data_IF_725409260618
#
_entry.id   IF_725409260618
#
_cell.length_a   1.000
_cell.length_b   1.000
_cell.length_c   1.000
_cell.angle_alpha   90.00
_cell.angle_beta   90.00
_cell.angle_gamma   90.00
#
_symmetry.space_group_name_H-M   'P 1'
#
loop_
_entity.id
_entity.type
_entity.pdbx_description
1 polymer ?
#
# COMPACT_ATOMS: atom_id res chain seq x y z
N UNK A 1 -16.97 16.69 -9.72
CA UNK A 1 -15.98 16.07 -10.80
C UNK A 1 -14.99 14.94 -9.44
N UNK A 2 -15.04 15.95 -8.27
CA UNK A 2 -14.04 14.34 -7.45
C UNK A 2 -15.22 13.58 -6.96
N UNK A 3 -15.93 13.04 -6.54
CA UNK A 3 -16.79 11.77 -6.54
C UNK A 3 -16.77 11.16 -7.64
N UNK A 4 -16.98 11.77 -8.99
CA UNK A 4 -16.81 11.01 -10.18
C UNK A 4 -15.25 10.85 -10.21
N UNK A 5 -14.12 11.22 -10.02
CA UNK A 5 -13.07 10.59 -9.84
C UNK A 5 -13.07 9.14 -8.52
N UNK A 6 -13.41 9.78 -7.78
CA UNK A 6 -13.09 8.29 -6.93
C UNK A 6 -13.90 7.33 -7.26
N UNK A 7 -15.14 8.04 -7.67
CA UNK A 7 -16.11 6.77 -8.34
C UNK A 7 -14.99 5.77 -9.53
N UNK A 8 -14.21 6.08 -9.77
CA UNK A 8 -14.21 5.97 -11.24
C UNK A 8 -14.56 6.01 -12.64
N UNK A 9 -15.49 6.98 -12.40
CA UNK A 9 -16.98 6.74 -13.91
C UNK A 9 -16.57 8.10 -14.42
N UNK A 10 -15.84 7.34 -15.86
CA UNK A 10 -15.97 8.16 -16.80
C UNK A 10 -17.04 9.26 -17.80
N UNK A 11 -17.99 8.68 -17.47
CA UNK A 11 -19.24 9.00 -18.17
C UNK A 11 -19.38 10.29 -17.22
N UNK A 12 -19.62 10.25 -15.82
CA UNK A 12 -20.02 10.94 -14.90
C UNK A 12 -19.26 12.33 -14.31
N UNK A 13 -17.84 11.90 -15.12
CA UNK A 13 -16.85 12.96 -15.08
C UNK A 13 -16.52 14.05 -16.19
N UNK A 14 -17.27 13.25 -17.12
CA UNK A 14 -17.27 13.98 -18.71
C UNK A 14 -18.61 14.67 -18.45
N UNK A 15 -19.45 14.35 -18.01
CA UNK A 15 -20.26 15.41 -17.94
C UNK A 15 -20.38 16.52 -17.04
N UNK A 16 -19.90 16.25 -15.92
CA UNK A 16 -19.49 17.48 -15.29
C UNK A 16 -18.23 18.36 -15.83
N UNK A 17 -17.66 17.75 -16.02
CA UNK A 17 -16.38 18.88 -17.02
C UNK A 17 -17.10 19.25 -18.43
N UNK A 18 -17.68 18.80 -19.02
CA UNK A 18 -18.80 19.94 -20.27
C UNK A 18 -19.84 20.83 -19.32
N UNK A 19 -19.87 20.42 -18.30
CA UNK A 19 -20.71 22.07 -17.62
C UNK A 19 -19.66 22.80 -17.29
N UNK A 20 -18.61 22.20 -16.89
CA UNK A 20 -17.45 23.27 -16.14
C UNK A 20 -16.84 24.29 -17.16
N UNK A 21 -16.68 23.92 -18.58
CA UNK A 21 -15.87 24.35 -19.31
C UNK A 21 -16.82 25.30 -20.10
N UNK A 22 -18.37 25.00 -20.10
CA UNK A 22 -19.82 25.59 -20.57
C UNK A 22 -19.45 26.73 -19.91
N UNK A 23 -19.43 26.59 -18.90
CA UNK A 23 -19.05 28.19 -17.73
C UNK A 23 -18.06 28.82 -18.05
N UNK A 24 -17.29 28.55 -18.95
CA UNK A 24 -15.89 29.55 -18.88
C UNK A 24 -15.32 29.74 -17.81
N UNK A 25 -15.18 28.56 -16.80
CA UNK A 25 -14.27 29.07 -15.49
C UNK A 25 -13.00 29.19 -15.79
N UNK A 26 -12.43 29.87 -14.97
CA UNK A 26 -11.03 29.47 -14.98
C UNK A 26 -10.27 27.99 -14.94
N UNK A 27 -9.01 27.87 -15.44
CA UNK A 27 -8.16 26.69 -14.72
C UNK A 27 -8.37 26.83 -13.05
N UNK A 28 -8.27 25.47 -12.50
CA UNK A 28 -8.12 24.62 -11.52
C UNK A 28 -6.99 25.06 -11.02
N UNK A 29 -6.94 25.53 -9.55
CA UNK A 29 -5.44 25.75 -9.20
C UNK A 29 -4.80 24.20 -8.78
N UNK A 30 -3.31 24.53 -7.80
CA UNK A 30 -3.17 23.37 -7.17
C UNK A 30 -4.45 22.54 -6.07
N UNK A 31 -4.66 23.53 -5.27
CA UNK A 31 -5.52 22.97 -4.41
C UNK A 31 -6.66 22.33 -4.88
N UNK A 32 -7.31 22.64 -5.91
CA UNK A 32 -8.42 22.26 -6.55
C UNK A 32 -7.87 20.58 -7.64
N UNK A 33 -6.76 20.81 -8.14
CA UNK A 33 -6.28 19.68 -8.52
C UNK A 33 -6.04 17.83 -8.19
N UNK A 34 -5.18 18.49 -7.42
CA UNK A 34 -4.70 17.63 -6.30
C UNK A 34 -5.62 16.74 -5.59
N UNK A 35 -6.43 16.67 -4.72
CA UNK A 35 -7.68 15.75 -4.63
C UNK A 35 -8.71 15.43 -5.75
N UNK A 36 -8.35 15.75 -6.96
CA UNK A 36 -8.81 14.80 -8.73
C UNK A 36 -7.78 13.84 -8.47
N UNK A 37 -6.55 14.01 -8.35
CA UNK A 37 -5.53 13.73 -9.23
C UNK A 37 -5.53 12.21 -8.30
N UNK A 38 -5.48 12.50 -6.53
CA UNK A 38 -5.29 12.00 -5.72
C UNK A 38 -6.52 10.78 -5.81
N UNK A 39 -8.25 11.06 -6.13
CA UNK A 39 -9.35 10.10 -6.14
C UNK A 39 -8.84 9.61 -7.37
N UNK A 40 -8.47 9.63 -8.15
CA UNK A 40 -7.62 8.98 -9.49
C UNK A 40 -7.17 7.52 -9.30
N UNK A 41 -6.04 8.73 -8.30
CA UNK A 41 -4.95 7.57 -8.19
C UNK A 41 -5.46 6.28 -7.05
N UNK A 42 -6.20 6.80 -6.50
CA UNK A 42 -6.86 5.55 -5.33
C UNK A 42 -7.31 4.72 -5.79
N UNK A 43 -8.53 4.93 -6.78
CA UNK A 43 -9.66 4.77 -7.64
C UNK A 43 -8.57 3.78 -8.44
N UNK A 44 -7.42 3.87 -9.11
CA UNK A 44 -6.96 3.34 -10.01
C UNK A 44 -5.98 1.90 -9.21
N UNK A 45 -5.56 2.48 -8.28
CA UNK A 45 -5.12 1.40 -7.27
C UNK A 45 -5.64 -0.01 -6.73
N UNK A 46 -7.49 0.45 -6.91
CA UNK A 46 -8.46 -0.43 -6.31
C UNK A 46 -9.16 -1.51 -7.01
N UNK A 47 -9.15 -1.04 -8.33
CA UNK A 47 -9.64 -1.31 -9.62
C UNK A 47 -8.97 -3.55 -10.00
N UNK A 48 -8.13 -3.14 -9.91
CA UNK A 48 -7.72 -4.40 -9.86
C UNK A 48 -7.92 -5.37 -9.21
N UNK A 49 -8.85 -5.02 -7.88
CA UNK A 49 -9.12 -5.93 -6.49
C UNK A 49 -10.62 -6.04 -7.12
N UNK A 50 -11.27 -5.50 -7.62
CA UNK A 50 -12.62 -5.18 -8.29
C UNK A 50 -13.09 -5.64 -9.28
N UNK A 51 -12.59 -5.04 -10.18
CA UNK A 51 -12.29 -5.71 -11.68
C UNK A 51 -10.93 -5.33 -12.57
N UNK A 52 -10.36 -6.84 -12.23
CA UNK A 52 -9.38 -6.90 -13.25
C UNK A 52 -9.61 -7.46 -14.54
N UNK A 53 -8.56 -6.42 -15.07
CA UNK A 53 -8.56 -6.37 -16.69
C UNK A 53 -9.80 -4.71 -17.00
N UNK A 54 -10.07 -4.00 -16.17
CA UNK A 54 -10.87 -3.09 -16.26
C UNK A 54 -10.65 -2.04 -17.57
N UNK A 55 -11.33 -1.30 -18.24
CA UNK A 55 -10.62 -1.10 -19.29
C UNK A 55 -10.38 0.24 -18.83
N UNK A 56 -9.17 0.89 -18.76
CA UNK A 56 -9.12 2.49 -18.67
C UNK A 56 -9.14 3.47 -19.68
N UNK A 57 -9.10 3.22 -21.24
CA UNK A 57 -8.88 4.06 -22.14
C UNK A 57 -10.22 4.92 -22.12
N UNK A 58 -11.59 4.81 -21.50
CA UNK A 58 -11.92 5.68 -21.23
C UNK A 58 -11.53 7.12 -21.00
N UNK A 59 -11.49 6.41 -19.68
CA UNK A 59 -11.11 7.53 -18.50
C UNK A 59 -9.44 7.94 -19.09
N UNK A 60 -9.02 7.61 -19.69
CA UNK A 60 -7.57 7.67 -20.38
C UNK A 60 -8.06 9.13 -21.33
N UNK A 61 -9.45 9.23 -21.73
CA UNK A 61 -9.44 9.65 -23.45
C UNK A 61 -10.43 10.65 -22.42
N UNK A 62 -10.95 10.82 -21.20
CA UNK A 62 -11.76 11.89 -20.66
C UNK A 62 -10.59 12.65 -19.80
N UNK A 63 -9.48 12.03 -19.24
CA UNK A 63 -8.68 13.05 -18.15
C UNK A 63 -7.47 13.28 -19.33
N UNK A 64 -7.10 12.87 -19.92
CA UNK A 64 -5.59 13.57 -20.72
C UNK A 64 -6.46 13.93 -22.67
N UNK A 65 -7.85 14.09 -22.96
CA UNK A 65 -7.98 14.06 -24.24
C UNK A 65 -7.12 12.86 -25.51
N UNK A 66 -6.67 11.98 -24.99
CA UNK A 66 -6.08 10.96 -25.99
C UNK A 66 -6.83 10.37 -25.98
N UNK A 67 -7.33 9.72 -27.63
CA UNK A 67 -7.91 8.83 -27.91
C UNK A 67 -7.37 7.76 -28.36
N UNK A 68 -7.80 6.57 -28.61
CA UNK A 68 -7.29 5.43 -29.20
C UNK A 68 -7.03 5.72 -30.64
N UNK A 69 -7.87 6.38 -30.86
CA UNK A 69 -7.02 6.51 -32.85
C UNK A 69 -6.39 7.61 -32.82
N UNK A 70 -5.53 8.13 -31.79
CA UNK A 70 -4.31 9.37 -31.61
C UNK A 70 -4.68 10.96 -32.05
N UNK A 71 -6.42 10.59 -32.28
CA UNK A 71 -7.18 12.18 -31.84
C UNK A 71 -7.12 12.29 -30.48
N UNK A 72 -6.83 14.09 -30.59
CA UNK A 72 -6.96 14.92 -29.09
C UNK A 72 -8.23 15.37 -29.00
N UNK A 73 -8.63 15.33 -27.76
CA UNK A 73 -9.88 16.70 -27.88
C UNK A 73 -9.67 17.43 -26.55
N UNK A 74 -9.98 18.76 -26.80
CA UNK A 74 -9.70 19.80 -25.95
C UNK A 74 -10.39 20.01 -24.75
N UNK A 75 -11.83 18.96 -24.01
CA UNK A 75 -12.83 18.92 -23.70
C UNK A 75 -12.30 17.76 -22.67
N UNK A 76 -10.64 18.05 -21.80
CA UNK A 76 -10.15 17.12 -21.02
C UNK A 76 -10.40 17.76 -19.78
N UNK A 77 -9.96 16.74 -18.72
CA UNK A 77 -9.64 16.98 -17.69
C UNK A 77 -8.49 18.22 -17.15
N UNK A 78 -7.10 17.37 -18.32
CA UNK A 78 -5.99 17.87 -18.33
C UNK A 78 -6.03 19.37 -18.70
N UNK A 79 -6.91 20.12 -19.89
CA UNK A 79 -7.23 21.10 -20.31
C UNK A 79 -7.30 22.12 -19.00
N UNK A 80 -7.89 21.86 -18.13
CA UNK A 80 -8.61 22.70 -16.91
C UNK A 80 -7.89 22.65 -15.73
N UNK A 81 -6.80 21.54 -15.76
CA UNK A 81 -5.90 21.85 -15.02
C UNK A 81 -4.85 22.93 -14.90
N UNK A 82 -3.84 22.92 -13.37
CA UNK A 82 -3.16 23.79 -13.29
C UNK A 82 -1.93 23.68 -14.25
N UNK A 83 -1.68 22.23 -14.57
CA UNK A 83 -0.65 21.69 -15.36
C UNK A 83 -0.44 21.55 -17.33
N UNK A 84 -1.78 22.32 -17.27
CA UNK A 84 -2.12 22.53 -18.61
C UNK A 84 -1.30 23.36 -19.33
N UNK A 85 -1.02 24.56 -19.00
CA UNK A 85 -0.25 25.19 -19.07
C UNK A 85 1.57 25.68 -19.63
N UNK A 86 1.73 26.06 -20.60
CA UNK A 86 3.18 25.94 -21.62
C UNK A 86 4.02 26.97 -20.90
N UNK A 87 3.48 27.91 -19.83
CA UNK A 87 4.17 28.70 -19.12
C UNK A 87 4.64 28.11 -18.17
N UNK A 88 5.54 28.60 -17.84
CA UNK A 88 6.11 27.78 -16.61
C UNK A 88 5.68 27.43 -15.23
N UNK A 89 4.45 26.42 -14.71
CA UNK A 89 3.56 25.68 -13.76
C UNK A 89 5.22 25.46 -12.84
N UNK A 90 5.35 26.04 -11.72
CA UNK A 90 5.87 25.95 -10.69
C UNK A 90 5.73 25.07 -9.90
N UNK A 91 4.61 24.26 -10.26
CA UNK A 91 3.61 23.16 -8.83
C UNK A 91 4.50 21.87 -9.21
N UNK A 92 4.31 20.87 -8.67
CA UNK A 92 4.67 19.77 -8.53
C UNK A 92 4.04 19.21 -9.36
N UNK A 93 3.98 18.30 -10.42
CA UNK A 93 3.32 17.71 -11.17
C UNK A 93 3.56 15.70 -10.52
N UNK A 94 4.14 15.68 -9.30
CA UNK A 94 4.75 13.87 -9.11
C UNK A 94 3.11 12.96 -9.08
N UNK A 95 2.10 13.80 -8.44
CA UNK A 95 1.03 12.57 -8.59
C UNK A 95 0.51 12.34 -9.73
N UNK A 96 0.39 13.71 -10.44
CA UNK A 96 -0.28 13.79 -11.97
C UNK A 96 1.07 12.88 -12.94
N UNK A 97 1.68 13.05 -12.34
CA UNK A 97 3.02 12.06 -13.72
C UNK A 97 2.64 10.70 -13.89
N UNK A 98 2.38 9.97 -12.07
CA UNK A 98 1.82 8.96 -12.16
C UNK A 98 0.82 8.47 -12.34
N UNK A 99 -0.02 9.59 -11.77
CA UNK A 99 -1.32 9.19 -13.19
C UNK A 99 -1.56 9.09 -14.41
N UNK A 100 -1.16 9.53 -15.13
CA UNK A 100 -0.69 9.09 -16.51
C UNK A 100 -0.12 8.39 -16.85
N UNK A 101 0.80 7.81 -16.19
CA UNK A 101 1.90 6.62 -16.38
C UNK A 101 0.43 5.50 -16.06
N UNK A 102 -0.02 5.91 -15.05
CA UNK A 102 -0.86 4.19 -14.80
C UNK A 102 -1.98 4.32 -15.63
N UNK A 103 -2.41 5.26 -16.02
CA UNK A 103 -3.36 5.72 -17.42
C UNK A 103 -2.75 5.34 -18.66
N UNK A 104 -1.49 4.96 -18.47
CA UNK A 104 -0.70 4.94 -20.12
C UNK A 104 -1.05 5.82 -21.11
N UNK A 105 -1.19 7.18 -20.42
CA UNK A 105 -0.85 8.31 -21.99
C UNK A 105 -0.07 8.70 -22.14
N UNK A 106 0.60 8.15 -23.01
CA UNK A 106 2.15 8.37 -23.16
C UNK A 106 2.42 9.84 -23.98
N UNK A 107 1.96 10.57 -24.54
CA UNK A 107 1.76 11.95 -25.58
C UNK A 107 2.15 13.01 -24.68
N UNK A 108 0.61 13.03 -23.62
CA UNK A 108 0.59 13.79 -22.68
C UNK A 108 1.97 13.63 -21.29
N UNK A 109 2.50 12.03 -20.62
CA UNK A 109 3.17 12.43 -20.07
C UNK A 109 4.36 12.69 -20.41
N UNK A 110 4.50 12.23 -21.66
CA UNK A 110 6.21 12.92 -21.83
C UNK A 110 6.15 14.09 -22.22
N UNK A 111 5.01 14.94 -22.36
CA UNK A 111 5.05 16.12 -22.55
C UNK A 111 4.81 16.88 -21.42
N UNK A 112 4.30 16.60 -20.30
CA UNK A 112 4.65 17.00 -18.63
C UNK A 112 5.64 16.55 -18.16
N UNK A 113 6.49 15.51 -18.65
CA UNK A 113 7.91 14.98 -18.31
C UNK A 113 8.91 15.65 -18.63
N UNK A 114 8.94 16.45 -20.10
CA UNK A 114 10.38 16.48 -20.34
C UNK A 114 10.05 18.21 -19.88
N UNK A 115 9.40 18.81 -19.50
CA UNK A 115 8.70 19.94 -18.42
C UNK A 115 9.39 19.73 -16.76
N UNK A 116 9.26 18.67 -16.87
CA UNK A 116 9.65 18.28 -15.16
C UNK A 116 10.89 17.78 -15.22
N UNK A 117 11.99 17.66 -16.08
CA UNK A 117 12.89 17.27 -16.48
C UNK A 117 14.20 18.18 -16.70
N UNK A 118 13.49 19.39 -17.41
CA UNK A 118 14.35 20.63 -17.47
C UNK A 118 13.85 21.36 -16.26
N UNK A 119 13.69 21.06 -14.88
CA UNK A 119 13.44 22.01 -13.74
C UNK A 119 14.25 20.35 -12.95
N UNK A 120 14.52 19.80 -13.23
CA UNK A 120 15.63 18.44 -12.49
C UNK A 120 16.71 18.80 -12.42
N UNK A 121 17.27 20.15 -10.91
CA UNK A 121 18.22 20.03 -10.94
C UNK A 121 19.00 19.22 -9.56
N UNK A 122 20.23 19.04 -9.31
CA UNK A 122 20.52 18.32 -8.33
C UNK A 122 20.30 18.70 -6.91
N UNK A 123 20.08 19.90 -6.96
CA UNK A 123 19.91 20.37 -5.48
C UNK A 123 18.73 20.43 -4.57
N UNK A 124 17.55 19.61 -5.66
CA UNK A 124 15.95 19.16 -4.88
C UNK A 124 16.28 17.69 -4.53
N UNK A 125 16.32 17.15 -3.70
CA UNK A 125 16.40 15.69 -3.32
C UNK A 125 14.21 15.58 -3.49
N UNK A 126 13.49 16.36 -2.63
CA UNK A 126 12.15 16.20 -2.68
C UNK A 126 11.22 16.00 -4.25
N UNK A 127 12.28 16.51 -5.48
CA UNK A 127 11.66 16.52 -6.81
C UNK A 127 12.04 14.99 -7.77
N UNK A 128 12.97 14.74 -7.06
CA UNK A 128 13.45 13.26 -7.35
C UNK A 128 12.77 12.05 -6.82
N UNK A 129 11.66 12.12 -5.58
CA UNK A 129 11.21 10.94 -5.29
C UNK A 129 9.53 10.74 -6.13
N UNK A 130 9.37 12.46 -5.95
CA UNK A 130 8.11 12.67 -6.79
C UNK A 130 8.30 11.59 -8.31
N UNK A 131 9.73 11.72 -8.96
CA UNK A 131 10.36 11.50 -10.33
C UNK A 131 9.97 9.90 -10.00
N UNK A 132 10.88 9.14 -9.05
CA UNK A 132 10.41 7.74 -8.91
C UNK A 132 9.43 6.84 -8.69
N UNK A 133 8.19 8.17 -7.71
CA UNK A 133 6.68 7.77 -8.20
C UNK A 133 6.56 7.02 -9.33
N UNK A 134 6.57 8.16 -10.56
CA UNK A 134 6.01 8.17 -12.21
C UNK A 134 7.39 6.98 -12.60
N UNK A 135 8.20 6.37 -12.29
CA UNK A 135 9.01 5.34 -12.53
C UNK A 135 8.31 4.24 -12.20
N UNK A 136 8.18 4.10 -10.68
CA UNK A 136 7.38 2.76 -10.30
C UNK A 136 6.05 2.47 -10.64
N UNK A 137 5.51 3.51 -11.07
CA UNK A 137 4.00 3.51 -11.91
C UNK A 137 3.99 3.01 -13.15
N UNK A 138 5.10 3.44 -14.06
CA UNK A 138 5.06 2.76 -15.16
C UNK A 138 6.19 0.91 -15.43
N UNK A 139 6.70 0.94 -13.94
CA UNK A 139 6.87 -0.51 -14.00
C UNK A 139 5.61 -1.57 -13.60
N UNK A 140 4.66 -0.90 -12.61
CA UNK A 140 3.45 -1.44 -12.28
C UNK A 140 2.25 -2.00 -13.44
N UNK A 141 2.82 -0.55 -14.11
CA UNK A 141 1.58 -1.27 -15.68
C UNK A 141 2.44 -2.04 -16.81
N UNK A 142 3.67 -2.59 -16.08
CA UNK A 142 4.40 -3.06 -17.37
C UNK A 142 4.98 -2.39 -18.53
N UNK A 143 5.66 -1.33 -17.66
CA UNK A 143 6.01 -0.46 -18.89
C UNK A 143 7.61 -0.32 -18.90
N UNK A 144 8.39 -1.24 -18.28
CA UNK A 144 9.53 -1.21 -18.02
C UNK A 144 10.73 -0.74 -18.83
N UNK A 145 10.45 -1.01 -20.43
CA UNK A 145 11.67 0.24 -21.42
C UNK A 145 11.48 1.77 -20.71
N UNK A 146 10.23 2.24 -21.03
CA UNK A 146 10.00 3.42 -20.38
C UNK A 146 10.58 4.10 -18.75
N UNK A 147 10.33 3.17 -18.20
CA UNK A 147 10.58 3.20 -16.63
C UNK A 147 12.36 3.42 -17.26
N UNK A 148 12.91 2.77 -17.29
CA UNK A 148 14.41 2.64 -17.80
C UNK A 148 14.90 3.70 -18.55
N UNK A 149 14.33 4.09 -19.49
CA UNK A 149 14.33 5.77 -19.90
C UNK A 149 14.22 6.57 -19.36
N UNK A 150 12.67 7.10 -18.29
CA UNK A 150 13.25 7.78 -17.08
C UNK A 150 14.09 8.04 -16.09
N UNK A 151 14.45 7.06 -15.54
CA UNK A 151 15.93 6.50 -14.58
C UNK A 151 16.80 7.09 -15.15
N UNK A 152 17.52 6.77 -16.83
CA UNK A 152 18.29 7.31 -17.30
C UNK A 152 18.35 8.75 -17.35
N UNK A 153 17.20 9.55 -18.11
CA UNK A 153 17.05 10.95 -17.48
C UNK A 153 17.21 11.71 -16.67
N UNK A 154 16.52 11.17 -14.96
CA UNK A 154 17.08 11.43 -13.92
C UNK A 154 18.38 11.49 -13.28
N UNK A 155 19.17 10.36 -13.82
CA UNK A 155 20.06 10.17 -13.61
C UNK A 155 21.03 11.12 -14.65
N UNK A 156 20.60 11.43 -15.71
CA UNK A 156 21.33 12.40 -16.11
C UNK A 156 21.05 14.25 -15.85
N UNK A 157 20.06 14.34 -15.13
CA UNK A 157 19.77 15.54 -14.47
C UNK A 157 20.75 15.65 -12.82
N UNK A 158 20.64 14.32 -12.14
CA UNK A 158 21.58 14.45 -11.53
C UNK A 158 23.07 14.06 -11.34
N UNK A 159 23.49 14.24 -12.91
CA UNK A 159 25.32 14.24 -13.07
C UNK A 159 25.38 12.64 -13.35
N UNK A 160 24.81 11.47 -12.98
CA UNK A 160 24.93 10.07 -13.52
C UNK A 160 24.92 9.90 -11.73
N UNK A 161 23.67 10.19 -11.13
CA UNK A 161 23.70 9.69 -9.89
C UNK A 161 21.91 9.46 -9.69
N UNK A 162 21.89 8.84 -9.07
CA UNK A 162 20.33 8.55 -8.46
C UNK A 162 19.82 8.89 -7.15
N UNK A 163 20.16 10.57 -6.93
CA UNK A 163 19.59 11.03 -5.40
C UNK A 163 18.85 10.43 -4.88
N UNK A 164 19.05 9.75 -3.55
CA UNK A 164 17.98 9.47 -2.48
C UNK A 164 16.99 8.15 -2.88
N UNK A 165 17.15 7.41 -3.85
CA UNK A 165 16.50 6.39 -4.26
C UNK A 165 17.14 4.87 -3.54
N UNK A 166 18.09 5.20 -2.55
CA UNK A 166 17.89 4.53 -1.42
C UNK A 166 17.01 4.40 -0.20
N UNK A 167 16.58 5.55 -0.07
CA UNK A 167 15.42 5.81 0.81
C UNK A 167 13.75 5.66 -0.15
N UNK A 168 13.87 5.68 -1.09
CA UNK A 168 12.61 5.99 -2.03
C UNK A 168 11.48 4.50 -1.50
N UNK A 169 10.77 4.68 -1.16
CA UNK A 169 9.74 3.76 -0.21
C UNK A 169 9.20 2.64 -1.39
N UNK A 170 9.22 2.50 -2.70
CA UNK A 170 9.26 1.94 -3.85
C UNK A 170 10.45 1.11 -4.67
N UNK A 171 11.48 1.18 -3.57
CA UNK A 171 12.47 1.06 -4.85
C UNK A 171 12.81 -0.95 -4.52
N UNK A 172 12.11 -1.39 -3.99
CA UNK A 172 11.96 -2.85 -3.86
C UNK A 172 11.08 -3.78 -4.80
N UNK A 173 9.79 -2.04 -5.34
CA UNK A 173 9.15 -2.48 -6.29
C UNK A 173 9.91 -2.13 -7.86
N UNK A 174 10.98 -1.80 -7.59
CA UNK A 174 11.63 -0.87 -9.04
C UNK A 174 12.62 -2.05 -9.48
N UNK A 175 13.58 -2.65 -8.15
CA UNK A 175 14.02 -3.77 -8.08
C UNK A 175 13.42 -5.23 -8.54
N UNK A 176 12.16 -5.72 -8.27
CA UNK A 176 11.74 -6.42 -7.98
C UNK A 176 11.37 -7.19 -10.04
N UNK A 177 11.57 -5.25 -10.66
CA UNK A 177 11.26 -5.30 -12.40
C UNK A 177 12.66 -5.57 -13.13
N UNK A 178 13.42 -6.86 -13.53
CA UNK A 178 14.75 -7.39 -14.16
C UNK A 178 15.10 -6.27 -14.86
N UNK A 179 14.49 -5.12 -15.53
CA UNK A 179 15.13 -4.60 -16.80
C UNK A 179 15.22 -3.19 -15.54
N UNK A 180 14.28 -3.17 -14.82
CA UNK A 180 14.73 -1.57 -14.01
C UNK A 180 16.06 -2.14 -13.10
N UNK A 181 16.07 -3.27 -12.44
CA UNK A 181 17.06 -3.86 -11.78
C UNK A 181 18.61 -3.75 -12.28
N UNK A 182 18.88 -4.36 -13.74
CA UNK A 182 19.87 -4.36 -14.32
C UNK A 182 20.57 -2.85 -14.89
N UNK A 183 19.24 -1.98 -14.84
CA UNK A 183 19.76 -0.13 -15.35
C UNK A 183 20.49 0.25 -13.89
N UNK A 184 19.80 0.03 -12.73
CA UNK A 184 20.70 0.97 -11.79
C UNK A 184 21.82 0.86 -11.88
N UNK A 185 22.66 -0.13 -11.79
CA UNK A 185 24.11 -0.09 -11.02
C UNK A 185 24.77 0.94 -12.41
N UNK A 186 24.07 1.18 -13.48
CA UNK A 186 25.12 1.96 -14.25
C UNK A 186 24.59 3.84 -14.22
N UNK A 187 23.70 3.63 -13.24
CA UNK A 187 22.83 4.41 -13.30
C UNK A 187 22.99 5.35 -11.88
N UNK A 188 22.96 4.58 -10.92
CA UNK A 188 23.33 5.46 -9.82
C UNK A 188 24.31 5.86 -9.32
N UNK A 189 25.50 5.65 -10.26
CA UNK A 189 26.65 6.48 -9.58
C UNK A 189 27.35 6.44 -8.11
N UNK A 190 27.08 7.33 -7.84
CA UNK A 190 27.81 7.72 -5.55
C UNK A 190 26.53 6.74 -4.88
N UNK A 191 25.15 6.87 -5.33
CA UNK A 191 24.56 6.11 -4.37
C UNK A 191 24.14 5.16 -4.34
N UNK A 192 24.70 4.09 -5.34
CA UNK A 192 24.68 2.93 -5.56
C UNK A 192 25.18 2.11 -4.21
N UNK A 193 26.22 2.55 -3.69
CA UNK A 193 26.17 1.47 -2.37
C UNK A 193 25.35 1.98 -1.06
N UNK A 194 24.63 3.08 -1.11
CA UNK A 194 23.50 3.41 -0.25
C UNK A 194 22.33 2.41 -0.76
N UNK A 195 22.30 2.41 -1.80
CA UNK A 195 20.85 1.21 -2.32
C UNK A 195 21.42 -0.27 -2.12
N UNK A 196 22.72 -0.47 -2.21
CA UNK A 196 23.07 -2.14 -1.66
C UNK A 196 22.71 -2.19 -0.01
N UNK A 197 23.34 -1.05 0.72
CA UNK A 197 23.02 -0.69 2.47
C UNK A 197 21.21 -0.99 2.83
N UNK A 198 21.15 -0.20 1.82
CA UNK A 198 19.63 -0.25 1.91
C UNK A 198 18.83 -1.72 1.86
N UNK A 199 19.49 -2.51 0.91
CA UNK A 199 18.90 -3.99 0.34
C UNK A 199 19.28 -4.98 1.02
N UNK A 200 20.48 -4.91 1.91
CA UNK A 200 21.16 -5.80 2.87
C UNK A 200 20.34 -5.52 4.24
N UNK A 201 20.09 -4.33 4.71
CA UNK A 201 18.96 -3.79 6.08
C UNK A 201 17.81 -4.33 5.47
N UNK A 202 16.93 -4.44 4.49
CA UNK A 202 15.98 -4.76 4.36
C UNK A 202 15.88 -6.37 4.36
N UNK A 203 17.09 -7.05 3.96
CA UNK A 203 17.45 -8.78 4.24
C UNK A 203 17.51 -9.06 5.21
N UNK A 204 18.52 -8.27 6.33
CA UNK A 204 18.45 -8.37 7.45
C UNK A 204 17.60 -8.69 8.60
N UNK A 205 16.31 -7.27 8.08
CA UNK A 205 15.21 -7.35 8.80
C UNK A 205 14.01 -8.30 8.46
N UNK A 206 14.16 -8.86 7.34
CA UNK A 206 13.65 -10.11 7.17
C UNK A 206 14.01 -11.39 7.66
N UNK A 207 15.27 -11.48 8.71
CA UNK A 207 15.73 -12.36 9.31
C UNK A 207 15.57 -12.67 10.43
N UNK A 208 15.50 -11.08 11.13
CA UNK A 208 15.11 -10.72 11.95
C UNK A 208 16.29 -10.42 12.84
N UNK A 209 17.62 -10.45 12.16
CA UNK A 209 19.02 -10.00 12.09
C UNK A 209 19.58 -8.19 12.30
N UNK A 210 19.71 -7.81 12.79
CA UNK A 210 20.82 -6.74 12.44
C UNK A 210 22.50 -6.35 12.39
N UNK A 211 23.11 -5.59 11.58
CA UNK A 211 24.74 -5.63 11.52
C UNK A 211 25.24 -4.70 12.85
N UNK A 212 25.84 -4.65 13.49
CA UNK A 212 25.90 -4.42 14.42
C UNK A 212 27.62 -3.67 14.55
N UNK A 213 27.18 -2.04 13.69
CA UNK A 213 29.02 -1.61 12.91
C UNK A 213 30.25 -1.59 13.85
N UNK A 214 29.69 -1.85 15.53
CA UNK A 214 30.50 -1.34 16.79
C UNK A 214 31.88 -2.98 17.02
N UNK A 215 30.75 -3.97 16.78
CA UNK A 215 31.19 -4.98 17.00
C UNK A 215 32.13 -6.35 16.01
N UNK A 216 31.14 -5.38 14.76
CA UNK A 216 31.69 -6.12 13.44
C UNK A 216 30.90 -7.48 13.53
N UNK A 217 29.41 -7.76 14.05
CA UNK A 217 28.84 -8.69 14.06
C UNK A 217 27.64 -8.95 14.30
N UNK A 218 26.52 -9.66 13.31
CA UNK A 218 25.08 -9.59 13.07
C UNK A 218 24.75 -9.92 15.05
N UNK A 219 23.58 -9.01 14.88
CA UNK A 219 22.71 -9.74 16.02
C UNK A 219 21.28 -9.35 15.83
N UNK A 220 20.64 -10.47 16.85
CA UNK A 220 18.99 -10.03 17.00
C UNK A 220 18.81 -8.61 16.72
N UNK A 221 17.60 -8.44 16.11
CA UNK A 221 17.38 -7.01 16.16
C UNK A 221 16.41 -6.83 17.48
N UNK A 222 15.69 -7.87 17.89
CA UNK A 222 14.76 -7.73 19.46
C UNK A 222 15.80 -7.36 20.33
N UNK A 223 17.31 -8.36 20.05
CA UNK A 223 17.56 -8.38 21.58
C UNK A 223 19.25 -7.80 21.06
N UNK A 224 19.86 -6.58 20.94
CA UNK A 224 21.16 -6.34 20.82
C UNK A 224 22.25 -7.11 21.65
N UNK A 225 22.03 -8.52 22.58
CA UNK A 225 23.17 -8.95 23.58
C UNK A 225 23.26 -10.31 22.64
N UNK A 226 22.00 -10.85 22.03
CA UNK A 226 22.18 -11.84 21.22
C UNK A 226 23.21 -11.94 19.84
N UNK A 227 23.87 -12.34 19.39
CA UNK A 227 25.20 -12.19 18.92
C UNK A 227 24.95 -13.64 17.87
N UNK A 228 25.07 -13.39 16.59
CA UNK A 228 24.86 -14.35 15.69
C UNK A 228 26.51 -15.08 15.75
N UNK A 229 26.61 -16.55 16.02
CA UNK A 229 27.87 -17.31 16.25
C UNK A 229 28.15 -17.48 14.05
N UNK A 230 27.51 -17.21 13.48
CA UNK A 230 27.93 -17.35 12.01
C UNK A 230 27.43 -18.88 12.05
N UNK A 231 27.06 -19.89 12.84
CA UNK A 231 26.65 -20.83 12.20
C UNK A 231 25.20 -20.94 11.45
N UNK A 232 24.80 -21.73 10.74
CA UNK A 232 23.62 -21.81 9.56
C UNK A 232 22.44 -20.94 10.33
N UNK A 233 21.09 -20.89 10.15
CA UNK A 233 20.00 -20.21 10.88
C UNK A 233 19.50 -21.36 10.75
N UNK A 234 19.79 -22.74 10.22
CA UNK A 234 18.27 -23.76 10.12
C UNK A 234 19.02 -25.09 10.43
N UNK A 235 19.99 -24.93 10.95
CA UNK A 235 20.61 -26.34 11.71
C UNK A 235 19.80 -26.37 13.24
N UNK A 236 19.74 -27.83 13.54
CA UNK A 236 18.75 -28.33 15.29
C UNK A 236 20.34 -27.37 16.01
N UNK A 237 21.32 -27.53 15.63
CA UNK A 237 22.19 -27.04 16.34
C UNK A 237 22.74 -25.35 16.48
N UNK A 238 21.44 -24.51 15.27
CA UNK A 238 22.33 -23.54 15.06
C UNK A 238 22.00 -22.45 15.10
N UNK A 239 22.39 -20.81 14.73
CA UNK A 239 22.00 -19.98 15.57
C UNK A 239 20.91 -19.71 15.33
N UNK A 240 20.01 -19.32 16.26
CA UNK A 240 18.24 -19.15 16.32
C UNK A 240 18.29 -17.20 15.95
N UNK A 241 19.59 -16.49 16.39
CA UNK A 241 19.33 -15.00 16.48
C UNK A 241 18.75 -14.49 15.73
N UNK A 242 17.45 -14.10 15.96
CA UNK A 242 16.31 -13.20 15.36
C UNK A 242 16.14 -14.24 14.81
N UNK A 243 15.39 -15.46 14.94
CA UNK A 243 14.83 -15.63 14.51
C UNK A 243 13.28 -15.83 14.65
N UNK A 244 13.32 -15.65 15.86
CA UNK A 244 12.11 -15.48 17.23
C UNK A 244 11.48 -14.14 16.94
N UNK A 245 12.03 -13.20 16.06
CA UNK A 245 11.94 -11.72 16.16
C UNK A 245 10.86 -11.56 16.06
N UNK A 246 9.76 -10.86 16.65
CA UNK A 246 8.63 -10.60 15.93
C UNK A 246 8.57 -9.10 15.11
N UNK A 247 10.13 -8.61 14.64
CA UNK A 247 10.37 -7.73 13.98
C UNK A 247 10.15 -8.44 12.16
N UNK A 248 10.24 -9.70 12.33
CA UNK A 248 10.70 -10.70 11.38
C UNK A 248 9.62 -10.81 10.47
N UNK A 249 8.40 -10.84 11.54
CA UNK A 249 7.50 -11.48 10.95
C UNK A 249 6.15 -9.99 10.35
N UNK A 250 6.26 -8.47 11.20
CA UNK A 250 6.20 -7.39 10.49
C UNK A 250 6.96 -7.22 9.36
N UNK A 251 8.52 -7.54 9.00
CA UNK A 251 9.02 -6.92 7.87
C UNK A 251 8.76 -8.09 6.94
N UNK A 252 8.36 -9.29 6.72
CA UNK A 252 7.97 -10.11 5.89
C UNK A 252 6.14 -9.81 5.27
N UNK A 253 5.59 -9.27 6.37
CA UNK A 253 4.78 -8.67 6.00
C UNK A 253 4.35 -7.49 5.17
N UNK A 254 5.23 -6.91 5.33
CA UNK A 254 5.80 -5.57 4.81
C UNK A 254 5.95 -5.44 3.32
N UNK A 255 7.11 -6.76 3.16
CA UNK A 255 7.71 -7.09 1.91
C UNK A 255 6.11 -8.00 0.87
N UNK A 256 5.46 -8.81 1.92
CA UNK A 256 4.69 -9.64 0.53
C UNK A 256 3.67 -9.21 0.63
N UNK A 257 2.78 -8.76 1.69
CA UNK A 257 1.35 -8.23 2.12
C UNK A 257 0.46 -7.59 0.96
N UNK A 258 1.63 -6.74 0.36
CA UNK A 258 0.62 -6.65 -1.19
C UNK A 258 1.43 -7.16 -2.65
N UNK A 259 1.57 -8.53 -2.36
CA UNK A 259 1.68 -9.29 -3.61
C UNK A 259 0.40 -10.15 -4.03
N UNK A 260 0.44 -10.21 -5.34
CA UNK A 260 -0.41 -11.05 -5.98
C UNK A 260 -0.21 -12.30 -6.01
N UNK A 261 0.94 -12.72 -5.73
CA UNK A 261 0.83 -14.13 -5.40
C UNK A 261 0.78 -14.97 -4.50
N UNK A 262 -0.23 -16.32 -4.71
CA UNK A 262 -0.74 -16.59 -3.35
C UNK A 262 -0.09 -17.37 -2.80
N UNK A 263 1.43 -17.79 -3.45
CA UNK A 263 2.60 -18.66 -2.46
C UNK A 263 3.10 -17.51 -1.57
N UNK A 264 3.28 -16.40 -2.27
CA UNK A 264 3.72 -14.93 -1.21
C UNK A 264 3.08 -14.73 -0.41
N UNK A 265 1.70 -14.90 -0.27
CA UNK A 265 0.98 -14.10 0.55
C UNK A 265 0.79 -16.00 2.08
N UNK A 266 0.73 -16.68 0.82
CA UNK A 266 1.12 -18.55 1.84
C UNK A 266 2.06 -17.95 2.67
N UNK A 267 3.49 -17.56 2.35
CA UNK A 267 4.34 -17.47 3.56
C UNK A 267 4.33 -16.50 4.86
N UNK A 268 3.83 -15.64 4.32
CA UNK A 268 3.16 -14.83 5.61
C UNK A 268 2.10 -15.61 6.61
N UNK A 269 0.94 -16.29 5.79
CA UNK A 269 0.02 -17.10 6.39
C UNK A 269 0.84 -18.47 7.56
N UNK A 270 2.01 -18.81 6.82
CA UNK A 270 2.83 -19.80 7.81
C UNK A 270 3.51 -19.06 8.92
N UNK A 271 4.44 -17.99 8.78
CA UNK A 271 4.72 -17.19 9.66
C UNK A 271 3.87 -16.51 10.77
N UNK A 272 2.48 -16.98 10.26
CA UNK A 272 1.10 -16.35 11.37
C UNK A 272 1.03 -17.53 12.37
N UNK A 273 1.40 -18.61 11.64
CA UNK A 273 1.82 -19.97 12.92
C UNK A 273 2.86 -20.14 13.69
N UNK A 274 3.83 -19.50 12.79
CA UNK A 274 4.95 -19.54 13.70
C UNK A 274 5.13 -18.93 14.75
N UNK A 275 4.20 -17.46 14.86
CA UNK A 275 4.57 -16.64 15.73
C UNK A 275 2.91 -16.67 16.74
N UNK A 276 2.42 -18.14 16.48
CA UNK A 276 1.27 -18.17 17.63
C UNK A 276 1.23 -18.05 19.11
N UNK A 277 0.52 -17.37 19.85
CA UNK A 277 0.50 -17.07 21.18
C UNK A 277 1.96 -15.69 21.51
N UNK A 278 2.49 -15.34 20.73
CA UNK A 278 3.51 -14.29 21.16
C UNK A 278 2.22 -12.97 20.76
N UNK A 279 2.95 -12.02 21.95
CA UNK A 279 2.16 -10.29 22.41
C UNK A 279 3.37 -9.41 21.20
N UNK A 280 2.70 -8.63 20.56
CA UNK A 280 3.38 -7.73 19.38
C UNK A 280 2.64 -6.27 20.22
N UNK A 281 3.24 -5.49 21.11
CA UNK A 281 2.90 -4.10 21.02
C UNK A 281 1.99 -3.42 19.86
N UNK A 282 1.10 -2.36 20.29
CA UNK A 282 0.53 -1.89 18.97
C UNK A 282 0.34 -0.13 20.13
N UNK A 283 1.06 0.48 19.48
CA UNK A 283 0.74 2.24 20.05
C UNK A 283 -0.46 2.77 19.18
N UNK A 284 -1.26 2.79 20.00
CA UNK A 284 -2.74 3.92 20.27
C UNK A 284 -2.60 5.33 20.37
N UNK A 285 -2.27 6.12 19.65
CA UNK A 285 -1.94 7.63 19.61
C UNK A 285 -3.51 8.50 20.46
N UNK A 286 -4.41 7.69 20.39
CA UNK A 286 -5.77 8.68 20.60
C UNK A 286 -6.12 8.68 22.13
N UNK A 287 -6.57 10.06 22.39
CA UNK A 287 -6.47 10.13 23.90
C UNK A 287 -7.57 9.49 24.44
N UNK A 288 -8.46 8.97 24.26
CA UNK A 288 -9.74 7.99 25.03
C UNK A 288 -9.38 6.50 24.98
N UNK A 289 -8.13 6.00 24.12
CA UNK A 289 -7.40 4.85 24.64
C UNK A 289 -6.02 5.08 25.29
N UNK A 290 -5.88 6.40 25.70
CA UNK A 290 -4.40 6.26 26.60
C UNK A 290 -4.61 5.81 27.96
N UNK A 291 -5.68 5.69 28.65
CA UNK A 291 -5.56 4.70 29.59
C UNK A 291 -5.13 3.04 29.35
N UNK A 292 -4.84 2.56 28.73
CA UNK A 292 -4.83 1.18 28.10
C UNK A 292 -3.69 1.28 27.41
N UNK A 293 -2.92 -0.12 27.30
CA UNK A 293 -1.77 -0.80 26.52
C UNK A 293 -2.70 -1.81 25.65
N UNK A 294 -2.32 -1.78 24.42
CA UNK A 294 -2.70 -2.23 23.11
C UNK A 294 -1.62 -3.70 22.75
N UNK A 295 -2.13 -4.53 22.52
CA UNK A 295 -1.17 -5.58 21.82
C UNK A 295 -1.93 -6.62 20.71
N UNK A 296 -1.36 -6.49 19.64
CA UNK A 296 -2.01 -7.88 18.77
C UNK A 296 -1.11 -8.41 18.81
N UNK A 297 -2.10 -10.21 18.74
CA UNK A 297 -1.67 -11.36 18.83
C UNK A 297 -1.68 -12.25 17.45
N UNK A 298 -0.56 -12.34 16.66
CA UNK A 298 -0.72 -12.98 15.67
C UNK A 298 -1.55 -14.06 15.51
N UNK A 299 -2.50 -14.91 14.73
CA UNK A 299 -2.72 -15.85 14.20
C UNK A 299 -3.49 -16.14 12.86
N UNK A 300 -3.22 -17.31 12.71
CA UNK A 300 -4.16 -17.07 11.18
C UNK A 300 -5.50 -17.52 11.25
N UNK A 301 -6.27 -16.42 10.11
CA UNK A 301 -7.49 -16.43 9.84
C UNK A 301 -7.98 -16.91 11.11
N UNK A 302 -8.43 -16.28 12.38
CA UNK A 302 -8.93 -16.12 13.54
C UNK A 302 -10.43 -16.20 13.04
N UNK A 303 -10.83 -15.90 12.35
CA UNK A 303 -12.40 -15.68 11.58
C UNK A 303 -13.11 -17.04 10.44
N UNK A 304 -13.80 -17.36 10.98
CA UNK A 304 -14.13 -18.85 10.10
C UNK A 304 -15.37 -17.88 9.38
N UNK A 305 -15.12 -18.07 8.20
CA UNK A 305 -16.45 -17.35 6.89
C UNK A 305 -17.27 -18.80 6.78
N UNK A 306 -18.68 -18.07 6.86
CA UNK A 306 -19.65 -19.53 6.37
C UNK A 306 -19.51 -20.00 5.39
N UNK A 307 -19.23 -21.24 4.74
CA UNK A 307 -18.92 -21.78 3.83
C UNK A 307 -17.39 -21.96 3.31
N UNK A 308 -16.34 -22.21 4.12
CA UNK A 308 -15.67 -22.96 4.44
C UNK A 308 -15.60 -24.13 5.01
N UNK A 309 -15.88 -25.52 4.32
CA UNK A 309 -15.69 -26.42 4.13
C UNK A 309 -13.92 -26.30 4.11
N UNK A 310 -12.93 -26.55 4.90
CA UNK A 310 -11.74 -27.08 4.96
C UNK A 310 -11.70 -28.14 4.75
N UNK A 311 -11.15 -28.72 3.33
CA UNK A 311 -10.42 -30.00 3.13
C UNK A 311 -9.67 -30.56 4.56
N UNK A 312 -10.06 -31.62 4.96
CA UNK A 312 -9.53 -32.34 6.01
C UNK A 312 -8.28 -32.85 5.22
N UNK A 313 -7.10 -32.48 5.19
CA UNK A 313 -5.76 -33.21 4.51
C UNK A 313 -5.81 -32.65 2.76
N UNK A 314 -4.62 -31.50 3.30
CA UNK A 314 -4.63 -30.82 1.82
C UNK A 314 -3.25 -30.40 1.92
N UNK A 315 -1.83 -31.16 1.10
CA UNK A 315 -0.99 -31.25 0.48
C UNK A 315 -0.04 -30.03 1.20
N UNK A 316 1.15 -30.14 1.02
CA UNK A 316 1.58 -28.44 1.62
C UNK A 316 1.88 -27.89 0.01
N UNK A 317 1.68 -28.29 -1.16
CA UNK A 317 1.76 -28.46 -2.81
C UNK A 317 0.26 -27.64 -3.27
N UNK A 318 -0.61 -27.73 -2.86
CA UNK A 318 -2.28 -27.68 -3.30
C UNK A 318 -2.21 -26.35 -3.45
N UNK A 319 -2.92 -25.51 -4.23
CA UNK A 319 -3.67 -24.28 -4.15
C UNK A 319 -4.21 -24.34 -2.83
N UNK A 320 -4.17 -23.11 -2.33
CA UNK A 320 -4.89 -23.24 -0.79
C UNK A 320 -5.68 -22.08 -1.20
N UNK A 321 -7.12 -21.93 -1.33
CA UNK A 321 -8.57 -21.17 -1.64
C UNK A 321 -7.92 -20.36 -0.52
N UNK A 322 -8.46 -18.67 -1.35
CA UNK A 322 -8.20 -17.47 -0.65
C UNK A 322 -8.57 -17.10 0.67
N UNK A 323 -9.68 -18.02 1.32
CA UNK A 323 -9.92 -17.93 2.36
C UNK A 323 -9.13 -18.79 3.45
N UNK A 324 -8.22 -19.86 3.14
CA UNK A 324 -7.56 -20.44 4.12
C UNK A 324 -6.29 -19.14 4.33
N UNK A 325 -5.97 -18.07 3.46
CA UNK A 325 -5.49 -17.11 3.26
C UNK A 325 -5.46 -15.92 4.62
N UNK A 326 -7.17 -15.95 4.98
CA UNK A 326 -7.80 -14.52 5.36
C UNK A 326 -7.98 -13.82 5.19
N UNK A 327 -7.88 -13.89 3.85
CA UNK A 327 -8.70 -12.88 2.44
C UNK A 327 -10.02 -12.27 2.83
N UNK A 328 -10.06 -10.96 3.32
CA UNK A 328 -11.77 -10.49 3.82
C UNK A 328 -11.72 -9.18 3.30
N UNK A 329 -12.74 -8.81 2.35
CA UNK A 329 -13.44 -7.74 2.31
C UNK A 329 -14.21 -7.03 2.86
N UNK A 330 -14.45 -5.88 3.29
CA UNK A 330 -14.66 -4.79 4.22
C UNK A 330 -15.62 -3.55 2.85
N UNK A 331 -17.36 -3.62 2.88
CA UNK A 331 -17.60 -2.94 1.87
C UNK A 331 -18.47 -2.24 3.18
N UNK A 332 -19.14 -0.85 2.62
CA UNK A 332 -19.63 -0.10 3.75
C UNK A 332 -20.69 -0.37 3.45
N UNK A 333 -21.84 -0.20 4.22
CA UNK A 333 -23.37 -0.56 3.61
C UNK A 333 -24.22 0.52 3.13
N UNK A 334 -24.54 0.75 2.16
CA UNK A 334 -25.70 1.54 1.45
C UNK A 334 -26.76 0.92 1.31
N UNK A 335 -27.94 1.72 2.39
CA UNK A 335 -29.39 1.08 2.23
C UNK A 335 -29.80 1.08 0.65
N UNK A 336 -29.63 0.15 0.18
CA UNK A 336 -29.92 -0.43 -0.76
C UNK A 336 -29.52 0.55 -2.05
N UNK A 337 -28.66 1.33 -2.08
CA UNK A 337 -27.97 2.14 -3.68
C UNK A 337 -26.68 1.20 -3.76
N UNK A 338 -26.90 0.00 -4.36
CA UNK A 338 -25.47 -0.33 -4.86
C UNK A 338 -24.48 0.64 -5.77
N UNK A 339 -23.62 1.77 -5.16
CA UNK A 339 -23.07 2.75 -6.02
C UNK A 339 -22.08 1.62 -6.07
N UNK A 340 -22.26 0.91 -7.41
CA UNK A 340 -20.25 0.36 -8.12
C UNK A 340 -19.51 1.03 -7.83
N UNK A 341 -19.42 1.54 -7.13
CA UNK A 341 -17.52 2.66 -6.61
C UNK A 341 -17.79 2.53 -5.03
N UNK A 342 -18.41 1.61 -4.23
CA UNK A 342 -17.79 1.82 -3.02
C UNK A 342 -16.17 1.36 -2.64
N UNK A 343 -15.49 2.34 -1.98
CA UNK A 343 -14.33 2.13 -1.35
C UNK A 343 -14.03 1.07 -0.70
N UNK A 344 -14.02 -0.55 -1.36
CA UNK A 344 -13.90 -1.22 -0.35
C UNK A 344 -12.77 -1.59 0.38
N UNK A 345 -12.19 -2.02 1.40
CA UNK A 345 -10.87 -2.57 1.76
C UNK A 345 -10.92 -3.76 1.57
N UNK A 346 -9.92 -3.78 0.82
CA UNK A 346 -9.44 -5.73 0.54
C UNK A 346 -8.42 -6.05 1.52
N UNK A 347 -8.13 -6.51 2.62
CA UNK A 347 -7.80 -7.24 3.54
C UNK A 347 -6.85 -8.73 3.77
N UNK A 348 -6.02 -8.98 4.26
CA UNK A 348 -5.37 -9.76 4.86
C UNK A 348 -5.35 -10.30 6.22
N UNK A 349 -5.85 -11.20 6.69
CA UNK A 349 -6.42 -11.09 8.64
C UNK A 349 -5.00 -11.49 8.93
N UNK A 350 -4.60 -10.89 10.14
CA UNK A 350 -3.25 -11.27 10.66
C UNK A 350 -3.43 -11.89 12.30
N UNK A 351 -4.63 -11.53 12.41
CA UNK A 351 -4.54 -11.77 13.91
C UNK A 351 -5.57 -10.80 14.79
N UNK A 352 -5.95 -11.32 16.09
CA UNK A 352 -6.72 -10.13 16.88
C UNK A 352 -5.88 -9.19 17.41
N UNK A 353 -6.67 -8.18 17.90
CA UNK A 353 -6.00 -6.93 19.15
C UNK A 353 -6.91 -7.01 20.20
N UNK A 354 -5.94 -7.04 21.39
CA UNK A 354 -6.23 -7.14 22.97
C UNK A 354 -6.05 -5.43 23.54
N UNK A 355 -7.34 -5.01 24.20
CA UNK A 355 -6.51 -4.46 25.68
C UNK A 355 -6.52 -4.71 26.80
N UNK A 356 -5.99 -3.90 27.18
CA UNK A 356 -5.29 -4.10 29.08
C UNK A 356 -5.35 -2.31 30.13
N UNK A 357 -5.98 -2.47 30.58
CA UNK A 357 -5.83 -1.11 31.74
C UNK A 357 -4.16 -0.94 32.14
N UNK A 358 -3.64 0.11 32.09
CA UNK A 358 -2.10 -0.09 32.50
C UNK A 358 -1.65 -0.76 33.91
N UNK A 359 -3.42 -0.76 34.53
CA UNK A 359 -3.21 -0.96 36.17
C UNK A 359 -3.16 -2.65 35.99
N UNK A 360 -3.85 -3.10 35.04
CA UNK A 360 -4.20 -4.17 35.03
C UNK A 360 -3.39 -5.46 34.39
N UNK A 361 -3.07 -6.89 35.05
CA UNK A 361 -2.56 -7.79 33.82
C UNK A 361 -3.07 -8.65 32.88
N UNK A 362 -4.17 -8.89 33.21
CA UNK A 362 -5.42 -9.90 32.15
C UNK A 362 -5.36 -8.83 31.00
N UNK A 363 -5.38 -9.81 29.99
CA UNK A 363 -5.78 -8.97 28.44
C UNK A 363 -7.38 -9.62 28.04
N UNK A 364 -7.87 -8.13 27.56
CA UNK A 364 -9.26 -8.20 26.80
C UNK A 364 -9.26 -8.12 25.96
N UNK A 365 -10.22 -8.82 24.90
CA UNK A 365 -10.52 -8.93 23.40
C UNK A 365 -11.21 -7.26 23.10
N UNK A 366 -10.57 -6.44 22.50
CA UNK A 366 -11.46 -5.64 21.59
C UNK A 366 -12.43 -5.63 20.89
N UNK A 367 -12.51 -6.87 20.38
CA UNK A 367 -13.56 -6.99 19.29
C UNK A 367 -12.90 -6.71 18.02
N UNK A 368 -11.61 -5.97 17.81
CA UNK A 368 -10.94 -5.85 16.84
C UNK A 368 -10.02 -6.74 16.25
N UNK A 369 -9.81 -7.01 15.02
CA UNK A 369 -9.39 -7.82 14.10
C UNK A 369 -7.89 -7.21 13.47
N UNK A 370 -6.64 -7.34 13.32
CA UNK A 370 -5.36 -6.91 12.79
C UNK A 370 -5.33 -7.34 11.49
N UNK A 371 -5.22 -6.54 10.48
CA UNK A 371 -5.40 -6.82 9.03
C UNK A 371 -4.09 -5.91 8.52
N UNK A 372 -3.97 -6.85 7.17
CA UNK A 372 -2.95 -5.86 6.34
C UNK A 372 -4.13 -5.41 5.15
N UNK A 373 -3.99 -3.98 4.79
CA UNK A 373 -4.42 -3.66 3.83
C UNK A 373 -3.75 -3.62 2.77
N UNK A 374 -4.20 -4.74 1.55
CA UNK A 374 -3.54 -5.27 0.40
C UNK A 374 -3.46 -4.16 -0.46
N UNK A 375 -4.33 -3.22 -0.47
CA UNK A 375 -4.11 -2.38 -1.59
C UNK A 375 -3.06 -1.21 -1.53
N UNK A 376 -3.02 -0.32 -0.16
CA UNK A 376 -1.97 0.57 0.30
C UNK A 376 -1.04 -0.16 0.91
N UNK A 377 -0.68 -1.34 1.66
CA UNK A 377 0.21 -1.64 2.13
C UNK A 377 1.06 -1.15 3.95
N UNK A 378 -0.15 -1.43 4.59
CA UNK A 378 -0.19 -0.73 5.99
C UNK A 378 -1.24 -1.66 6.96
N UNK A 379 -1.20 -1.83 7.80
CA UNK A 379 -1.65 -2.40 8.67
C UNK A 379 -2.93 -1.40 9.07
N UNK A 380 -3.76 -2.43 8.90
CA UNK A 380 -5.80 -1.91 9.87
C UNK A 380 -6.55 -2.87 10.54
N UNK A 381 -6.50 -1.80 11.87
CA UNK A 381 -7.72 -2.74 12.42
C UNK A 381 -8.66 -2.57 12.44
N UNK A 382 -9.56 -3.46 12.59
CA UNK A 382 -11.21 -3.48 11.95
C UNK A 382 -12.30 -4.13 12.63
N UNK A 383 -13.54 -3.09 13.34
CA UNK A 383 -13.90 -3.90 14.45
C UNK A 383 -15.07 -5.01 13.90
N UNK A 384 -15.16 -6.24 14.37
CA UNK A 384 -15.57 -7.03 13.81
C UNK A 384 -16.88 -7.72 15.41
N UNK A 385 -16.38 -7.08 16.12
CA UNK A 385 -17.38 -7.16 17.44
C UNK A 385 -16.81 -8.88 18.20
N UNK A 386 -16.22 -9.81 17.66
CA UNK A 386 -15.55 -10.97 18.16
C UNK A 386 -14.39 -11.00 17.45
N UNK A 387 -13.25 -11.49 18.16
CA UNK A 387 -11.77 -11.50 17.53
C UNK A 387 -11.61 -12.87 16.77
N UNK A 388 -13.04 -13.98 17.55
CA UNK A 388 -12.34 -15.46 17.13
C UNK A 388 -13.64 -15.76 17.19
N UNK A 389 -13.90 -16.87 15.95
CA UNK A 389 -14.74 -17.91 15.85
C UNK A 389 -15.38 -17.25 14.63
N UNK A 390 -16.63 -17.85 14.80
CA UNK A 390 -17.57 -18.19 13.06
C UNK A 390 -18.41 -16.98 12.83
N UNK A 391 -17.83 -16.07 11.36
CA UNK A 391 -19.03 -15.07 11.41
C UNK A 391 -20.10 -15.47 11.05
N UNK A 392 -21.69 -14.63 11.40
CA UNK A 392 -22.69 -14.61 10.33
C UNK A 392 -22.41 -13.87 8.85
N UNK A 393 -22.42 -14.25 7.83
CA UNK A 393 -22.18 -14.17 6.83
C UNK A 393 -22.93 -13.12 6.15
N UNK A 394 -24.12 -12.63 6.86
CA UNK A 394 -25.51 -12.35 6.76
C UNK A 394 -25.76 -11.04 7.75
N UNK A 395 -24.78 -11.21 8.71
CA UNK A 395 -25.26 -9.91 9.66
C UNK A 395 -25.03 -8.40 9.43
N UNK A 396 -25.78 -7.64 9.22
CA UNK A 396 -25.24 -6.02 9.41
C UNK A 396 -24.27 -5.78 10.62
N UNK A 397 -23.22 -5.38 10.82
CA UNK A 397 -22.60 -4.89 11.70
C UNK A 397 -22.88 -3.39 12.13
N UNK A 398 -24.16 -3.13 12.30
CA UNK A 398 -24.08 -1.63 13.10
C UNK A 398 -23.04 -1.75 14.37
N UNK A 399 -22.23 -0.48 14.05
CA UNK A 399 -21.43 -0.48 14.73
C UNK A 399 -22.12 -0.18 16.16
N UNK A 400 -21.83 -0.56 17.54
CA UNK A 400 -21.82 -0.25 18.34
C UNK A 400 -21.01 0.99 18.65
N UNK A 401 -20.64 1.94 19.88
CA UNK A 401 -19.76 2.83 20.11
C UNK A 401 -18.51 1.97 20.40
N UNK A 402 -17.22 1.86 20.33
CA UNK A 402 -16.52 1.12 20.18
C UNK A 402 -15.92 1.03 21.77
N UNK A 403 -15.42 -0.47 22.13
CA UNK A 403 -14.73 -0.44 23.62
C UNK A 403 -13.31 0.47 23.37
N UNK A 404 -12.76 0.81 24.68
CA UNK A 404 -11.88 1.01 24.28
C UNK A 404 -10.96 2.58 24.19
N UNK A 405 -12.38 3.18 23.16
CA UNK A 405 -11.93 4.84 22.91
C UNK A 405 -11.37 4.10 21.68
N UNK A 406 -11.68 3.10 21.27
CA UNK A 406 -11.21 3.03 19.15
C UNK A 406 -12.57 3.60 18.34
N UNK A 407 -11.54 3.91 17.13
CA UNK A 407 -12.35 3.80 15.90
C UNK A 407 -12.82 2.49 15.49
N UNK A 408 -13.89 2.45 15.06
CA UNK A 408 -14.22 1.02 14.23
C UNK A 408 -13.22 0.55 12.73
N UNK A 409 -12.78 1.39 12.55
CA UNK A 409 -11.22 0.99 11.81
C UNK A 409 -10.48 2.23 11.73
N UNK A 410 -9.41 1.80 12.02
CA UNK A 410 -8.13 2.01 12.35
C UNK A 410 -6.75 2.04 11.93
N UNK A 411 -5.68 2.77 11.69
CA UNK A 411 -4.80 2.48 11.06
C UNK A 411 -3.75 1.87 12.41
N UNK A 412 -3.18 0.97 12.38
CA UNK A 412 -1.68 1.00 13.47
C UNK A 412 -1.24 0.36 12.58
N UNK A 413 0.24 0.77 13.76
CA UNK A 413 1.55 0.30 13.41
C UNK A 413 2.45 -0.79 14.62
N UNK A 414 2.40 -1.92 14.49
CA UNK A 414 2.86 -2.47 15.73
C UNK A 414 4.14 -2.59 15.71
N UNK A 415 4.94 -2.90 16.77
CA UNK A 415 6.53 -2.80 16.88
C UNK A 415 7.14 -1.87 16.69
N UNK A 416 6.48 -0.40 16.59
CA UNK A 416 7.06 0.80 16.42
C UNK A 416 6.70 1.90 17.50
N UNK A 417 7.66 1.92 17.85
CA UNK A 417 7.87 2.87 19.05
C UNK A 417 7.30 4.24 19.05
N UNK A 418 7.63 4.62 17.64
CA UNK A 418 6.98 6.18 17.19
C UNK A 418 6.12 5.80 16.26
N UNK A 419 4.73 6.65 16.34
CA UNK A 419 3.85 6.63 15.25
C UNK A 419 4.41 7.48 14.12
N UNK A 420 4.38 7.01 12.88
CA UNK A 420 5.04 7.54 11.72
C UNK A 420 3.45 8.20 11.38
N UNK A 421 3.42 9.40 11.86
CA UNK A 421 1.70 10.45 11.61
C UNK A 421 2.27 11.01 10.01
N UNK A 422 2.38 10.57 8.87
CA UNK A 422 2.36 10.59 7.57
C UNK A 422 1.02 10.29 6.78
N UNK A 423 0.32 10.91 6.57
CA UNK A 423 -1.04 11.12 5.56
C UNK A 423 -1.69 10.05 4.93
N UNK A 424 -2.97 10.46 5.19
CA UNK A 424 -4.56 9.62 4.56
C UNK A 424 -4.83 8.62 5.60
N UNK A 425 -6.14 9.06 6.21
CA UNK A 425 -7.00 7.49 6.73
C UNK A 425 -7.28 6.91 5.67
N UNK A 426 -7.52 5.73 6.19
CA UNK A 426 -8.11 4.86 5.32
C UNK A 426 -9.02 5.46 4.08
N UNK A 427 -9.18 5.33 2.79
CA UNK A 427 -10.67 6.06 2.33
C UNK A 427 -11.99 5.55 2.43
N UNK A 428 -11.84 4.22 3.43
CA UNK A 428 -12.99 4.21 4.49
C UNK A 428 -13.01 5.46 5.67
N UNK A 429 -13.97 6.28 5.17
CA UNK A 429 -14.29 7.40 6.14
C UNK A 429 -14.90 7.10 7.09
N UNK A 430 -14.49 7.64 8.13
CA UNK A 430 -14.99 7.88 9.17
C UNK A 430 -16.47 7.78 9.84
N UNK A 431 -17.32 7.93 8.53
CA UNK A 431 -18.60 7.93 8.26
C UNK A 431 -19.62 7.42 8.18
N UNK A 432 -19.20 6.22 7.95
CA UNK A 432 -20.02 4.38 7.66
C UNK A 432 -20.53 4.32 9.29
N UNK A 433 -21.43 4.45 9.55
CA UNK A 433 -22.04 3.51 10.89
C UNK A 433 -22.09 2.51 10.39
N UNK A 434 -22.32 1.36 9.10
CA UNK A 434 -22.72 0.58 9.09
C UNK A 434 -21.80 -0.38 7.82
N UNK A 435 -21.16 -1.53 8.08
CA UNK A 435 -20.26 -2.11 7.21
C UNK A 435 -20.17 -3.68 7.23
N UNK A 436 -20.28 -4.27 6.25
CA UNK A 436 -20.05 -5.61 6.29
C UNK A 436 -18.87 -6.52 5.67
N UNK A 437 -18.58 -7.44 6.38
CA UNK A 437 -17.48 -8.04 6.12
C UNK A 437 -17.82 -9.42 5.39
N UNK A 438 -17.11 -9.96 4.24
CA UNK A 438 -17.24 -10.37 3.42
C UNK A 438 -15.51 -11.41 3.06
N UNK A 439 -16.10 -12.51 2.64
CA UNK A 439 -14.75 -13.38 1.68
C UNK A 439 -13.75 -12.51 0.73
N UNK A 440 -12.62 -11.86 0.90
CA UNK A 440 -12.41 -11.48 -0.67
C UNK A 440 -12.04 -12.68 -1.94
N UNK A 441 -13.16 -12.58 -2.78
CA UNK A 441 -12.13 -13.71 -3.30
C UNK A 441 -11.06 -13.87 -4.29
N UNK A 442 -10.35 -12.55 -4.02
CA UNK A 442 -8.94 -12.61 -4.85
C UNK A 442 -8.68 -12.56 -6.28
N UNK A 443 -9.79 -11.21 -6.69
CA UNK A 443 -9.50 -11.75 -7.76
C UNK A 443 -7.87 -10.99 -8.90
N UNK A 444 -7.59 -10.25 -7.83
CA UNK A 444 -6.39 -9.38 -7.86
C UNK A 444 -5.14 -11.04 -7.75
N UNK A 445 -5.22 -12.02 -7.52
CA UNK A 445 -4.25 -12.88 -7.42
C UNK A 445 -4.02 -14.12 -8.80
N UNK A 446 -2.81 -14.96 -8.64
CA UNK A 446 -2.18 -14.84 -9.75
C UNK A 446 -1.56 -16.43 -9.39
#
# INVERSE_FOLDING_TARGET
>A
MYYSCLAFSASALKRHLEGYISLGLPRLDLESCAPLVDALLVSLKLLPFQEPGYNTNEMRSIVTGESAGGGFSEHSLHSIMCWADHHDSTQSAGPYLSLLARLRSDRTLQDIWDRTTKRLGPDSPHTFQSAYGCVEALVEVGSHRKAVTYLRQISKCANGNLPGLSNFKGLRGLLAAERVAHAIPQLAGKEYPSILEAQLEDMEKRLGVTWNRRKSVHTSISNPLYVSSEQPLLTIDGDSAGYDSNMRLIAEIEALGCSKSMLELGRIANLLDEFEGDQIRVPIPYKDAAPYDFAWFPQRSPIELPNNTLPVGIDQFSVRPSSALGLLRVRPHSHGISLASECCLHLMQLGYLVARPKSAQTWEETGHIVTWDRAFGRFVAVFVGKSCGALDAEKQWIVPNPLFGLDAVMRVSPGNDLPEQKDTNPPFRHSYPVYYVDADPGPDLV
#
